data_IF_831613051643
#
_entry.id   IF_831613051643
#
_cell.length_a   1.000
_cell.length_b   1.000
_cell.length_c   1.000
_cell.angle_alpha   90.00
_cell.angle_beta   90.00
_cell.angle_gamma   90.00
#
_symmetry.space_group_name_H-M   'P 1'
#
loop_
_entity.id
_entity.type
_entity.pdbx_description
1 polymer ?
#
# COMPACT_ATOMS: atom_id res chain seq x y z
N UNK A 1 2.37 -12.29 1.35
CA UNK A 1 3.37 -12.17 2.14
C UNK A 1 4.57 -10.81 1.55
N UNK A 2 4.38 -10.06 2.20
CA UNK A 2 5.36 -8.64 1.51
C UNK A 2 6.89 -8.86 2.52
N UNK A 3 7.82 -8.65 2.53
CA UNK A 3 8.84 -8.47 2.72
C UNK A 3 9.95 -7.82 3.09
N UNK A 4 9.14 -6.27 1.76
CA UNK A 4 10.16 -5.13 1.30
C UNK A 4 9.66 -4.32 0.71
N UNK A 5 9.46 -3.16 0.65
CA UNK A 5 9.52 -1.83 -0.41
C UNK A 5 10.27 -1.02 -0.65
N UNK A 6 10.40 -0.99 -2.19
CA UNK A 6 10.93 0.74 -2.25
C UNK A 6 10.21 1.19 -2.99
N UNK A 7 9.51 2.29 -2.79
CA UNK A 7 9.04 3.29 -3.89
C UNK A 7 9.82 4.35 -3.95
N UNK A 8 9.28 5.12 -5.26
CA UNK A 8 10.27 6.21 -5.57
C UNK A 8 9.01 7.08 -6.21
N UNK A 9 8.87 8.32 -5.72
CA UNK A 9 7.69 9.33 -6.37
C UNK A 9 7.33 10.16 -5.03
N UNK A 10 6.71 11.28 -5.48
CA UNK A 10 5.88 12.46 -4.58
C UNK A 10 5.79 11.90 -3.53
N UNK A 11 4.78 10.90 -3.43
CA UNK A 11 4.04 10.06 -2.31
C UNK A 11 4.33 9.45 -1.84
N UNK A 12 5.69 8.90 -1.88
CA UNK A 12 6.44 7.88 -0.72
C UNK A 12 6.44 8.10 0.36
N UNK A 13 6.31 9.28 1.06
CA UNK A 13 6.33 9.65 2.46
C UNK A 13 4.90 9.09 3.26
N UNK A 14 3.95 9.46 2.15
CA UNK A 14 2.67 8.85 2.74
C UNK A 14 2.66 6.99 2.34
N UNK A 15 3.17 6.60 1.19
CA UNK A 15 2.90 5.10 0.74
C UNK A 15 3.56 4.51 1.81
N UNK A 16 4.70 4.63 2.52
CA UNK A 16 5.45 4.07 3.29
C UNK A 16 4.94 3.39 4.26
N UNK A 17 4.23 4.15 4.77
CA UNK A 17 3.62 4.08 6.21
C UNK A 17 2.13 2.60 6.08
N UNK A 18 1.46 3.01 4.53
CA UNK A 18 0.74 1.47 4.51
C UNK A 18 1.52 0.45 4.54
N UNK A 19 2.27 0.17 3.67
CA UNK A 19 3.49 -0.75 3.03
C UNK A 19 3.68 -1.18 4.99
N UNK A 20 4.46 -0.45 5.47
CA UNK A 20 4.81 -0.83 7.07
C UNK A 20 3.75 -1.04 7.70
N UNK A 21 2.03 -0.69 7.43
CA UNK A 21 1.01 -1.43 8.12
C UNK A 21 0.97 -2.45 7.67
N UNK A 22 0.58 -2.99 6.48
CA UNK A 22 0.45 -4.43 5.81
C UNK A 22 1.46 -5.17 6.10
N UNK A 23 2.91 -5.16 6.28
CA UNK A 23 3.85 -6.11 6.79
C UNK A 23 3.92 -6.40 8.44
N UNK A 24 3.58 -5.10 9.13
CA UNK A 24 3.58 -5.27 10.39
C UNK A 24 2.07 -6.32 10.89
N UNK A 25 1.42 -6.13 10.32
CA UNK A 25 -0.08 -6.96 10.59
C UNK A 25 -0.29 -8.23 9.50
N UNK A 26 0.96 -8.54 8.84
CA UNK A 26 0.91 -9.69 8.07
C UNK A 26 -0.99 -9.53 6.88
N UNK A 27 -0.98 -8.24 6.32
CA UNK A 27 -2.15 -7.95 5.82
C UNK A 27 -2.00 -9.17 4.66
N UNK A 28 -3.20 -9.87 3.83
CA UNK A 28 -3.24 -10.25 2.77
C UNK A 28 -2.83 -9.29 1.80
N UNK A 29 -2.17 -9.46 1.19
CA UNK A 29 -1.92 -8.35 -0.04
C UNK A 29 -2.97 -8.12 -1.03
N UNK A 30 -3.38 -9.22 -1.69
CA UNK A 30 -4.60 -9.34 -2.43
C UNK A 30 -6.00 -9.06 -1.86
N UNK A 31 -6.08 -8.95 -0.92
CA UNK A 31 -7.28 -8.66 -0.26
C UNK A 31 -7.11 -6.73 0.13
N UNK A 32 -5.85 -6.30 0.17
CA UNK A 32 -5.87 -5.31 0.46
C UNK A 32 -6.01 -4.37 -0.94
N UNK A 33 -5.33 -5.16 -2.06
CA UNK A 33 -5.70 -4.55 -3.44
C UNK A 33 -6.51 -4.60 -3.85
N UNK A 34 -7.43 -5.38 -3.32
CA UNK A 34 -9.46 -5.26 -3.59
C UNK A 34 -10.14 -3.93 -2.73
N UNK A 35 -9.58 -3.43 -1.56
CA UNK A 35 -10.05 -2.26 -0.83
C UNK A 35 -10.04 -1.33 -1.52
N UNK A 36 -11.38 -0.43 -0.95
CA UNK A 36 -11.93 0.62 -1.72
C UNK A 36 -11.29 1.85 -0.31
N UNK A 37 -10.11 2.23 -1.18
CA UNK A 37 -9.87 3.46 -0.69
C UNK A 37 -10.71 5.15 -0.83
N UNK A 38 -10.40 6.04 -0.27
CA UNK A 38 -10.79 7.43 -0.64
C UNK A 38 -9.85 7.48 -1.73
N UNK A 39 -10.50 8.47 -2.58
CA UNK A 39 -10.34 9.35 -4.04
C UNK A 39 -10.21 10.61 -3.91
N UNK A 40 -9.42 11.81 -4.29
CA UNK A 40 -8.41 11.35 -4.42
C UNK A 40 -7.47 11.37 -2.99
N UNK A 41 -6.34 10.14 -2.80
CA UNK A 41 -5.57 9.96 -1.73
C UNK A 41 -4.44 8.78 -2.14
N UNK A 42 -3.28 9.59 -1.62
CA UNK A 42 -2.16 8.70 -1.63
C UNK A 42 -2.22 7.06 -1.35
N UNK A 43 -3.58 6.45 -0.53
CA UNK A 43 -3.69 5.37 -0.41
C UNK A 43 -4.51 4.83 -1.41
N UNK A 44 -5.31 5.57 -2.38
CA UNK A 44 -5.54 5.03 -3.81
C UNK A 44 -4.95 4.46 -4.73
N UNK A 45 -3.59 4.53 -4.72
CA UNK A 45 -2.59 4.24 -5.54
C UNK A 45 -2.40 2.80 -4.81
N UNK A 46 -2.53 2.22 -3.74
CA UNK A 46 -2.12 1.04 -3.14
C UNK A 46 -2.70 -0.02 -4.09
N UNK A 47 -3.75 -0.06 -4.78
CA UNK A 47 -4.00 -1.07 -5.82
C UNK A 47 -3.28 -1.04 -6.80
N UNK A 48 -2.36 -0.05 -7.54
CA UNK A 48 -1.82 -0.42 -8.44
C UNK A 48 -0.16 -1.09 -8.24
N UNK A 49 -0.22 -1.44 -6.61
CA UNK A 49 1.14 -1.69 -6.30
C UNK A 49 0.97 -3.26 -6.25
N UNK A 50 -0.42 -3.43 -5.40
CA UNK A 50 -0.81 -5.14 -5.21
C UNK A 50 -1.57 -5.62 -5.74
N UNK A 51 -1.97 -5.30 -7.43
CA UNK A 51 -2.12 -6.34 -8.58
C UNK A 51 -1.24 -7.45 -8.87
#
# INVERSE_FOLDING_TARGET
KIIGVHILGSNADDLINYFALIMKFDLPYDEVGKTIFAYPSSASDLSYFLE
#
